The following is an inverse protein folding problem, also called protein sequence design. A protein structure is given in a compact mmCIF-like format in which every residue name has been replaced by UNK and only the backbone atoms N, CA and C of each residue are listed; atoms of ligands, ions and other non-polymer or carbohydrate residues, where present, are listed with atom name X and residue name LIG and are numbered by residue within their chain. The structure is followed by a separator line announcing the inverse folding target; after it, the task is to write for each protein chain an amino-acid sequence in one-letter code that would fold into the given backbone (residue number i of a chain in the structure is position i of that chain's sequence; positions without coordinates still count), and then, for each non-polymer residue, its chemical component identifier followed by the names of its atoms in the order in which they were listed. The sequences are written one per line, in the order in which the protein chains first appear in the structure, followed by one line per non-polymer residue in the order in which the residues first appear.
data_IF_719080470280
#
_entry.id   IF_719080470280
#
_cell.length_a   1.000
_cell.length_b   1.000
_cell.length_c   1.000
_cell.angle_alpha   90.00
_cell.angle_beta   90.00
_cell.angle_gamma   90.00
#
_symmetry.space_group_name_H-M   'P 1'
#
loop_
_entity.id
_entity.type
_entity.pdbx_description
1 polymer ?
#
# COMPACT_ATOMS: atom_id res chain seq x y z
N UNK A 1 -54.67 -11.79 8.74
CA UNK A 1 -54.34 -10.09 8.29
C UNK A 1 -53.60 -9.57 9.31
N UNK A 2 -53.51 -9.66 10.67
CA UNK A 2 -52.85 -9.14 11.92
C UNK A 2 -51.52 -9.88 12.07
N UNK A 3 -51.90 -10.88 11.77
CA UNK A 3 -49.96 -11.82 11.94
C UNK A 3 -49.51 -11.04 10.34
N UNK A 4 -49.64 -10.96 9.32
CA UNK A 4 -48.79 -10.53 7.65
C UNK A 4 -48.53 -9.45 8.11
N UNK A 5 -49.22 -8.31 8.66
CA UNK A 5 -48.75 -6.95 8.94
C UNK A 5 -47.75 -6.90 9.95
N UNK A 6 -48.10 -7.96 11.21
CA UNK A 6 -46.63 -7.86 11.92
C UNK A 6 -45.81 -8.34 11.12
N UNK A 7 -45.53 -8.98 10.31
CA UNK A 7 -44.40 -9.92 9.80
C UNK A 7 -43.76 -9.05 8.64
N UNK A 8 -44.76 -8.06 7.66
CA UNK A 8 -44.25 -6.81 7.12
C UNK A 8 -43.66 -5.97 7.95
N UNK A 9 -43.85 -5.49 8.91
CA UNK A 9 -43.61 -4.44 10.15
C UNK A 9 -42.18 -4.82 10.53
N UNK A 10 -41.87 -6.23 10.75
CA UNK A 10 -40.50 -6.58 11.23
C UNK A 10 -40.06 -6.88 10.64
N UNK A 11 -40.01 -7.16 8.70
CA UNK A 11 -39.30 -7.24 7.83
C UNK A 11 -38.90 -5.60 7.47
N UNK A 12 -39.55 -4.66 7.47
CA UNK A 12 -39.21 -3.17 6.74
C UNK A 12 -38.26 -2.71 8.18
N UNK A 13 -38.30 -3.25 9.47
CA UNK A 13 -37.54 -2.86 10.53
C UNK A 13 -36.08 -3.53 10.26
N UNK A 14 -36.09 -4.47 10.43
CA UNK A 14 -34.99 -5.31 9.59
C UNK A 14 -34.07 -4.17 8.45
N UNK A 15 -35.00 -4.50 7.34
CA UNK A 15 -34.31 -4.32 6.73
C UNK A 15 -33.85 -2.40 6.27
N UNK A 16 -34.33 -2.01 7.40
CA UNK A 16 -34.16 -0.11 7.90
C UNK A 16 -32.88 0.07 8.81
N UNK A 17 -32.64 -1.14 9.43
CA UNK A 17 -31.60 -1.39 10.36
C UNK A 17 -30.35 -1.48 9.19
N UNK A 18 -30.52 -2.79 8.89
CA UNK A 18 -29.65 -3.18 7.89
C UNK A 18 -28.82 -2.11 7.03
N UNK A 19 -29.67 -1.25 6.30
CA UNK A 19 -29.48 -0.04 5.49
C UNK A 19 -28.70 1.15 6.32
N UNK A 20 -29.27 1.26 7.62
CA UNK A 20 -28.51 2.11 8.26
C UNK A 20 -27.51 1.72 8.85
N UNK A 21 -26.84 0.26 9.48
CA UNK A 21 -25.97 0.20 9.57
C UNK A 21 -24.83 -0.05 8.27
N UNK A 22 -25.46 -0.34 7.38
CA UNK A 22 -24.64 -0.41 6.10
C UNK A 22 -23.89 0.93 5.58
N UNK A 23 -25.31 1.80 5.78
CA UNK A 23 -24.59 3.72 5.74
C UNK A 23 -23.82 4.01 6.56
N UNK A 24 -23.47 3.49 7.80
CA UNK A 24 -22.54 3.57 9.11
C UNK A 24 -21.63 3.11 8.73
N UNK A 25 -21.32 2.22 8.42
CA UNK A 25 -20.23 0.98 8.83
C UNK A 25 -19.56 0.72 7.76
N UNK A 26 -20.16 0.96 6.29
CA UNK A 26 -19.45 0.08 5.65
C UNK A 26 -20.00 1.22 4.48
N UNK A 27 -20.74 2.13 3.89
CA UNK A 27 -20.42 2.99 2.91
C UNK A 27 -19.43 4.15 2.85
N UNK A 28 -19.11 4.87 1.35
CA UNK A 28 -17.91 5.26 1.31
C UNK A 28 -18.61 6.18 0.13
N UNK A 29 -18.27 7.34 0.21
CA UNK A 29 -19.05 8.11 -0.97
C UNK A 29 -17.77 8.13 -1.99
N UNK A 30 -17.73 8.19 -3.39
CA UNK A 30 -16.78 7.81 -4.16
C UNK A 30 -16.32 9.22 -4.49
N UNK A 31 -14.85 9.25 -4.06
CA UNK A 31 -14.16 10.89 -4.82
C UNK A 31 -14.57 11.07 -6.17
N UNK A 32 -14.55 12.49 -6.69
CA UNK A 32 -14.87 12.88 -7.90
C UNK A 32 -13.19 12.75 -8.40
N UNK A 33 -13.51 12.19 -9.77
CA UNK A 33 -12.17 11.87 -10.60
C UNK A 33 -11.69 13.57 -10.90
N UNK A 34 -10.54 13.86 -10.93
CA UNK A 34 -9.63 15.00 -11.04
C UNK A 34 -9.52 15.21 -12.70
N UNK A 35 -9.96 16.67 -13.04
CA UNK A 35 -9.40 16.56 -14.35
C UNK A 35 -7.67 16.54 -14.41
N UNK A 36 -7.41 15.80 -15.09
CA UNK A 36 -6.20 15.14 -15.11
C UNK A 36 -5.31 15.80 -16.64
N UNK A 37 -4.00 15.66 -16.78
CA UNK A 37 -3.36 15.95 -18.12
C UNK A 37 -3.58 14.81 -19.03
N UNK A 38 -3.46 13.56 -18.92
CA UNK A 38 -4.01 12.40 -19.66
C UNK A 38 -5.04 11.57 -19.30
N UNK A 39 -5.32 10.66 -20.38
CA UNK A 39 -6.10 9.37 -19.72
C UNK A 39 -5.36 8.12 -19.51
N UNK A 40 -5.96 7.53 -18.76
CA UNK A 40 -5.63 6.40 -18.05
C UNK A 40 -5.43 5.23 -19.01
N UNK A 41 -4.56 4.68 -19.09
CA UNK A 41 -4.52 3.52 -20.14
C UNK A 41 -4.69 1.97 -19.56
N UNK A 42 -5.09 1.17 -20.51
CA UNK A 42 -5.30 -0.64 -19.99
C UNK A 42 -4.30 -1.11 -20.42
N UNK A 43 -3.71 -2.64 -20.39
CA UNK A 43 -2.71 -3.17 -20.82
C UNK A 43 -2.82 -4.24 -20.30
N UNK A 44 -2.05 -5.44 -20.96
CA UNK A 44 -1.89 -6.93 -20.24
C UNK A 44 -0.67 -7.49 -20.78
N UNK A 45 0.40 -7.84 -19.71
CA UNK A 45 1.43 -8.47 -20.23
C UNK A 45 1.29 -9.77 -19.45
N UNK A 46 2.08 -10.58 -20.44
CA UNK A 46 2.30 -12.25 -20.13
C UNK A 46 3.52 -12.27 -18.99
N UNK A 47 3.55 -12.65 -17.84
CA UNK A 47 4.20 -13.78 -17.40
C UNK A 47 4.18 -15.23 -17.11
N UNK A 48 5.41 -15.88 -16.93
CA UNK A 48 4.98 -17.02 -17.12
C UNK A 48 3.95 -17.70 -18.00
N UNK A 49 2.63 -18.43 -17.84
CA UNK A 49 1.47 -18.73 -18.38
C UNK A 49 0.72 -18.09 -18.47
N UNK A 50 0.73 -16.97 -17.80
CA UNK A 50 -0.39 -15.89 -17.32
C UNK A 50 -0.44 -14.43 -18.10
N UNK A 51 -1.31 -14.30 -19.04
CA UNK A 51 -1.68 -12.70 -19.23
C UNK A 51 -1.96 -12.24 -17.73
N UNK A 52 -1.70 -11.08 -17.38
CA UNK A 52 -1.80 -10.19 -16.31
C UNK A 52 -2.38 -8.38 -17.05
N UNK A 53 -3.24 -8.21 -16.16
CA UNK A 53 -3.82 -6.67 -16.30
C UNK A 53 -3.06 -5.78 -15.56
N UNK A 54 -2.90 -4.61 -16.62
CA UNK A 54 -2.57 -3.33 -15.68
C UNK A 54 -3.23 -2.20 -15.99
N UNK A 55 -3.22 -1.00 -15.30
CA UNK A 55 -3.38 0.51 -15.93
C UNK A 55 -2.41 1.01 -15.44
N UNK A 56 -2.30 1.66 -16.70
CA UNK A 56 -1.12 2.91 -16.38
C UNK A 56 -0.99 4.31 -17.01
N UNK A 57 -0.67 5.20 -16.35
CA UNK A 57 -0.99 6.69 -16.55
C UNK A 57 0.18 7.50 -16.93
N UNK A 58 0.40 8.14 -18.11
CA UNK A 58 1.52 9.02 -18.74
C UNK A 58 0.82 10.67 -18.59
N UNK A 59 1.82 10.84 -17.95
CA UNK A 59 1.24 12.92 -17.71
C UNK A 59 1.92 13.39 -19.03
N UNK A 60 1.18 14.46 -19.62
CA UNK A 60 1.48 14.86 -20.79
C UNK A 60 2.95 15.55 -20.87
N UNK A 61 3.56 15.73 -19.79
CA UNK A 61 4.68 16.21 -18.84
C UNK A 61 5.64 15.20 -18.80
N UNK A 62 6.44 14.71 -19.38
CA UNK A 62 7.13 13.48 -19.00
C UNK A 62 8.92 13.93 -19.49
N UNK A 63 9.39 13.85 -18.13
CA UNK A 63 10.75 14.01 -18.41
C UNK A 63 11.89 12.72 -19.61
N UNK A 64 12.74 12.63 -19.65
CA UNK A 64 13.49 11.95 -20.11
C UNK A 64 14.39 11.09 -19.19
N UNK A 65 14.12 9.55 -19.03
CA UNK A 65 14.31 8.93 -17.83
C UNK A 65 13.54 9.01 -16.93
N UNK A 66 11.95 8.96 -16.97
CA UNK A 66 11.07 9.53 -16.06
C UNK A 66 11.13 8.33 -15.11
N UNK A 67 10.93 8.54 -13.49
CA UNK A 67 10.97 7.91 -12.61
C UNK A 67 9.35 6.66 -12.54
N UNK A 68 9.76 5.93 -12.28
CA UNK A 68 8.39 4.55 -12.43
C UNK A 68 7.80 4.01 -11.21
N UNK A 69 6.17 4.91 -10.70
CA UNK A 69 5.77 4.55 -9.32
C UNK A 69 4.75 2.78 -9.64
N UNK A 70 5.07 2.17 -9.22
CA UNK A 70 3.73 1.33 -9.08
C UNK A 70 3.33 1.09 -7.72
N UNK A 71 1.49 1.09 -7.88
CA UNK A 71 0.72 1.19 -6.93
C UNK A 71 -0.04 -0.02 -7.04
N UNK A 72 -0.23 -0.72 -5.15
CA UNK A 72 -0.68 -1.95 -5.62
C UNK A 72 -2.05 -1.79 -5.11
N UNK A 73 -3.11 -2.34 -5.02
CA UNK A 73 -4.38 -2.70 -4.16
C UNK A 73 -4.22 -3.35 -2.96
N UNK A 74 -5.02 -3.27 -2.14
CA UNK A 74 -5.12 -4.32 -1.15
C UNK A 74 -5.68 -5.52 -1.39
N UNK A 75 -6.25 -6.61 -0.46
CA UNK A 75 -6.70 -7.85 -0.50
C UNK A 75 -8.55 -7.59 -0.87
N UNK A 76 -9.05 -8.20 -2.27
CA UNK A 76 -10.05 -8.43 -2.25
C UNK A 76 -10.59 -6.91 -3.48
N UNK A 77 -9.68 -5.73 -3.54
CA UNK A 77 -9.79 -4.77 -4.31
C UNK A 77 -8.97 -5.01 -5.71
N UNK A 78 -9.53 -3.75 -6.57
CA UNK A 78 -8.97 -3.82 -7.86
C UNK A 78 -8.50 -2.55 -8.11
N UNK A 79 -7.50 -2.65 -9.35
CA UNK A 79 -6.59 -1.16 -9.60
C UNK A 79 -7.90 0.15 -9.47
N UNK A 80 -8.92 -0.34 -10.17
CA UNK A 80 -9.78 1.48 -9.77
C UNK A 80 -9.85 1.41 -8.25
N UNK A 81 -10.18 0.20 -7.62
CA UNK A 81 -10.67 0.53 -6.25
C UNK A 81 -9.79 1.32 -5.41
N UNK A 82 -8.08 1.21 -6.04
CA UNK A 82 -6.87 1.69 -5.64
C UNK A 82 -6.61 3.24 -5.75
N UNK A 83 -6.71 3.53 -6.78
CA UNK A 83 -7.36 4.87 -7.48
C UNK A 83 -8.21 5.50 -6.73
N UNK A 84 -9.50 5.11 -6.28
CA UNK A 84 -10.61 5.64 -5.96
C UNK A 84 -10.12 6.08 -4.21
N UNK A 85 -9.77 5.08 -3.52
CA UNK A 85 -8.89 4.95 -1.95
C UNK A 85 -7.81 6.18 -2.01
N UNK A 86 -7.02 6.21 -2.64
CA UNK A 86 -5.98 7.50 -2.96
C UNK A 86 -6.74 8.69 -3.30
N UNK A 87 -7.98 9.03 -3.74
CA UNK A 87 -8.13 10.13 -4.06
C UNK A 87 -7.99 10.78 -5.54
N UNK A 88 -7.35 9.47 -6.16
CA UNK A 88 -6.56 10.05 -7.67
C UNK A 88 -5.20 10.70 -7.11
N UNK A 89 -4.68 10.70 -6.25
CA UNK A 89 -3.54 11.84 -5.36
C UNK A 89 -2.46 11.23 -6.16
N UNK A 90 -2.13 9.82 -6.30
CA UNK A 90 -1.16 9.42 -6.71
C UNK A 90 -0.75 9.61 -9.07
N UNK A 91 -2.42 10.27 -9.57
CA UNK A 91 -2.19 10.86 -10.49
C UNK A 91 -1.49 12.24 -10.72
N UNK A 92 -2.85 12.99 -9.85
CA UNK A 92 -2.47 14.44 -9.87
C UNK A 92 -0.58 14.33 -9.27
N UNK A 93 0.12 13.55 -8.42
CA UNK A 93 1.70 13.81 -8.10
C UNK A 93 2.38 13.34 -9.75
N UNK A 94 1.81 12.21 -9.93
CA UNK A 94 2.21 12.43 -11.89
C UNK A 94 2.41 13.16 -12.91
N UNK A 95 1.46 13.77 -12.68
CA UNK A 95 1.19 15.10 -13.23
C UNK A 95 2.26 16.39 -12.88
N UNK A 96 2.08 16.59 -11.90
CA UNK A 96 3.52 17.57 -11.12
C UNK A 96 4.45 17.48 -10.70
N UNK A 97 4.99 16.24 -10.73
CA UNK A 97 6.34 15.51 -10.88
C UNK A 97 6.89 15.01 -12.06
N UNK A 98 6.52 14.41 -12.75
CA UNK A 98 6.49 14.00 -14.17
C UNK A 98 7.37 12.67 -14.07
N UNK A 99 6.57 11.77 -13.63
CA UNK A 99 6.80 10.00 -13.32
C UNK A 99 5.74 9.43 -13.79
N UNK A 100 6.20 8.11 -14.50
CA UNK A 100 5.13 7.00 -14.57
C UNK A 100 4.48 6.21 -13.97
N UNK A 101 3.14 6.21 -14.09
CA UNK A 101 2.22 5.85 -12.62
C UNK A 101 1.68 4.27 -13.09
N UNK A 102 1.81 3.26 -12.99
CA UNK A 102 1.35 2.12 -13.16
C UNK A 102 0.48 1.38 -11.64
N UNK A 103 -0.60 1.03 -12.39
CA UNK A 103 -1.66 -0.02 -11.09
C UNK A 103 -1.49 -1.17 -11.87
N UNK A 104 -0.84 -2.46 -11.14
CA UNK A 104 -1.12 -3.77 -11.53
C UNK A 104 -2.33 -4.35 -11.23
N UNK A 105 -2.88 -5.43 -12.13
CA UNK A 105 -4.14 -6.18 -10.87
C UNK A 105 -3.43 -7.48 -10.50
N UNK A 106 -4.22 -8.19 -8.95
CA UNK A 106 -4.08 -8.76 -8.48
C UNK A 106 -4.12 -10.25 -9.01
N UNK A 107 -4.15 -11.29 -9.46
CA UNK A 107 -4.65 -12.62 -9.51
C UNK A 107 -5.94 -12.35 -7.89
N UNK A 108 -7.47 -12.70 -9.16
CA UNK A 108 -8.43 -12.84 -7.98
C UNK A 108 -8.23 -11.50 -6.70
N UNK A 109 -7.84 -10.45 -7.53
CA UNK A 109 -7.69 -9.47 -6.07
C UNK A 109 -6.78 -9.57 -5.09
N UNK A 110 -5.92 -10.92 -5.08
CA UNK A 110 -4.79 -10.57 -4.51
C UNK A 110 -3.26 -10.94 -4.93
N UNK A 111 -2.30 -10.68 -3.88
CA UNK A 111 -1.05 -10.50 -4.11
C UNK A 111 -0.44 -11.89 -3.38
N UNK A 112 0.08 -12.66 -4.00
CA UNK A 112 1.30 -13.56 -3.08
C UNK A 112 2.25 -13.01 -2.70
N UNK A 113 2.04 -12.99 -1.31
CA UNK A 113 2.95 -12.11 -0.16
C UNK A 113 3.85 -12.96 0.41
N UNK A 114 4.31 -12.45 1.90
CA UNK A 114 5.11 -13.55 2.46
C UNK A 114 4.32 -14.02 3.57
N UNK A 115 3.17 -14.22 3.95
CA UNK A 115 2.64 -14.40 4.48
C UNK A 115 2.18 -15.89 4.80
N UNK A 116 3.15 -16.98 5.75
CA UNK A 116 2.70 -18.10 5.47
C UNK A 116 1.03 -18.77 5.78
N UNK A 117 0.66 -18.12 6.25
CA UNK A 117 -0.95 -18.76 6.86
C UNK A 117 -2.05 -17.37 5.82
N UNK A 118 -1.35 -17.22 5.04
CA UNK A 118 -2.35 -16.37 3.99
C UNK A 118 -2.83 -17.33 3.42
N UNK A 119 -4.08 -17.61 3.00
CA UNK A 119 -4.66 -18.42 2.32
C UNK A 119 -5.89 -17.20 1.24
N UNK A 120 -4.60 -17.08 -0.21
CA UNK A 120 -5.59 -16.08 -1.22
C UNK A 120 -4.96 -17.00 -2.35
N UNK A 121 -6.22 -17.45 -2.93
CA UNK A 121 -6.07 -17.69 -4.33
C UNK A 121 -5.07 -17.38 -5.22
N UNK A 122 -3.99 -16.02 -5.46
CA UNK A 122 -2.92 -15.91 -5.75
C UNK A 122 -1.62 -16.29 -5.05
N UNK A 123 -1.50 -16.61 -3.51
CA UNK A 123 -0.58 -17.76 -2.95
C UNK A 123 -0.79 -18.95 -3.05
N UNK A 124 -1.91 -19.68 -3.01
CA UNK A 124 -2.20 -20.90 -3.28
C UNK A 124 -2.06 -21.34 -4.48
N UNK A 125 -1.76 -20.03 -5.74
CA UNK A 125 -1.32 -20.84 -6.89
C UNK A 125 -0.33 -20.68 -7.15
N UNK A 126 0.66 -20.17 -6.51
CA UNK A 126 1.64 -19.53 -6.11
C UNK A 126 2.25 -18.67 -7.55
N UNK A 127 1.65 -17.60 -7.78
CA UNK A 127 1.58 -16.18 -8.47
C UNK A 127 2.80 -15.48 -8.38
N UNK A 128 3.38 -15.40 -9.61
CA UNK A 128 4.88 -14.85 -9.50
C UNK A 128 4.28 -13.68 -10.11
N UNK A 129 4.39 -12.39 -8.79
CA UNK A 129 3.75 -11.75 -8.65
C UNK A 129 5.47 -9.96 -8.78
N UNK A 130 6.34 -10.93 -8.19
CA UNK A 130 7.81 -10.36 -8.46
C UNK A 130 8.12 -10.24 -9.71
N UNK A 131 8.07 -10.98 -10.61
CA UNK A 131 8.60 -11.07 -11.44
C UNK A 131 7.48 -10.23 -12.91
N UNK A 132 6.00 -10.24 -12.54
CA UNK A 132 5.05 -8.82 -12.71
C UNK A 132 5.72 -7.97 -12.91
N UNK A 133 6.34 -7.56 -11.65
CA UNK A 133 6.88 -5.76 -11.50
C UNK A 133 8.09 -5.83 -12.00
N UNK A 134 8.96 -7.25 -11.73
CA UNK A 134 10.09 -6.83 -12.99
C UNK A 134 9.83 -6.67 -14.16
N UNK A 135 8.95 -7.61 -14.50
CA UNK A 135 8.48 -7.48 -16.30
C UNK A 135 8.03 -5.91 -16.72
N UNK A 136 7.44 -5.87 -15.45
CA UNK A 136 6.57 -4.02 -15.97
C UNK A 136 7.94 -2.99 -15.76
N UNK A 137 8.47 -2.98 -15.25
CA UNK A 137 10.00 -1.90 -15.16
C UNK A 137 10.59 -2.42 -16.55
N UNK A 138 11.09 -3.46 -16.87
CA UNK A 138 11.20 -3.73 -18.36
C UNK A 138 10.79 -3.29 -19.61
N UNK A 139 9.62 -3.71 -19.61
CA UNK A 139 8.26 -3.12 -20.67
C UNK A 139 8.36 -1.80 -20.26
N UNK A 140 8.23 -0.57 -19.30
CA UNK A 140 8.27 0.41 -19.75
C UNK A 140 9.44 1.65 -19.59
N UNK A 141 10.40 0.66 -19.51
CA UNK A 141 12.19 1.31 -19.92
C UNK A 141 11.92 0.97 -21.55
N UNK A 142 11.37 0.16 -22.12
CA UNK A 142 11.85 -0.20 -23.34
C UNK A 142 10.96 0.75 -24.15
N UNK A 143 9.47 0.97 -23.95
CA UNK A 143 8.59 1.13 -24.43
C UNK A 143 8.36 2.59 -24.45
N UNK A 144 8.60 3.54 -22.94
CA UNK A 144 8.13 4.90 -22.95
C UNK A 144 9.67 5.85 -22.10
N UNK A 145 10.62 4.91 -22.10
CA UNK A 145 11.98 5.32 -21.99
C UNK A 145 12.06 5.78 -20.34
N UNK A 146 11.05 5.15 -19.44
CA UNK A 146 11.28 5.14 -18.11
C UNK A 146 12.89 4.65 -17.33
N UNK A 147 12.98 5.04 -16.59
CA UNK A 147 14.62 4.71 -15.34
C UNK A 147 14.12 3.76 -14.83
N UNK A 148 14.65 2.10 -15.54
CA UNK A 148 14.56 1.32 -14.55
C UNK A 148 15.31 1.20 -13.25
N UNK A 149 15.96 2.12 -13.00
CA UNK A 149 16.61 2.01 -11.85
C UNK A 149 15.93 2.83 -10.73
N UNK A 150 15.30 3.82 -11.15
CA UNK A 150 14.37 4.54 -10.58
C UNK A 150 12.51 4.45 -10.30
N UNK A 151 12.84 2.91 -10.58
CA UNK A 151 11.64 1.86 -9.80
C UNK A 151 10.74 2.41 -8.80
N UNK A 152 9.57 2.58 -8.30
CA UNK A 152 9.52 2.15 -7.11
C UNK A 152 7.85 1.87 -6.48
N UNK A 153 7.51 1.39 -5.30
CA UNK A 153 6.16 1.07 -5.04
C UNK A 153 5.64 1.03 -4.06
N UNK A 154 4.35 1.82 -3.89
CA UNK A 154 3.48 1.93 -3.16
C UNK A 154 2.69 0.94 -2.70
N UNK A 155 2.04 0.22 -1.63
CA UNK A 155 0.86 -0.96 -1.64
C UNK A 155 0.55 -0.94 -0.72
N UNK A 156 -0.86 -1.06 -0.79
CA UNK A 156 -2.19 -0.70 0.65
C UNK A 156 -2.01 -2.03 0.72
N UNK A 157 -1.98 -2.49 2.68
CA UNK A 157 -2.45 -4.00 3.02
C UNK A 157 -1.71 -4.79 2.04
N UNK A 158 -2.49 -5.58 1.81
CA UNK A 158 -1.76 -6.78 0.62
C UNK A 158 -0.63 -6.66 -0.38
N UNK A 159 -1.18 -5.31 -0.68
CA UNK A 159 0.19 -4.86 -2.01
C UNK A 159 1.10 -4.65 -1.01
N UNK A 160 1.10 -3.50 0.10
CA UNK A 160 1.97 -3.43 1.15
C UNK A 160 3.01 -4.51 1.53
N UNK A 161 2.51 -5.93 2.01
CA UNK A 161 3.35 -6.68 2.37
C UNK A 161 3.71 -7.63 0.73
N UNK A 162 3.83 -7.19 -0.49
CA UNK A 162 3.77 -7.74 -1.55
C UNK A 162 5.43 -6.94 -1.82
N UNK A 163 4.94 -5.42 -1.65
CA UNK A 163 6.37 -4.37 -1.69
C UNK A 163 7.44 -4.92 -0.51
N UNK A 164 7.23 -5.58 0.50
CA UNK A 164 7.81 -5.90 1.61
C UNK A 164 8.50 -7.40 1.03
N UNK A 165 7.56 -8.41 0.31
CA UNK A 165 8.09 -9.49 -0.25
C UNK A 165 9.38 -8.95 -1.04
N UNK A 166 9.23 -8.31 -2.08
CA UNK A 166 10.49 -7.66 -3.02
C UNK A 166 11.53 -7.13 -2.17
N UNK A 167 11.06 -6.31 -1.43
CA UNK A 167 12.49 -6.02 -0.36
C UNK A 167 13.20 -6.76 0.28
N UNK A 168 13.15 -7.68 0.60
CA UNK A 168 13.49 -9.08 0.71
C UNK A 168 14.08 -9.89 -0.16
N UNK A 169 13.39 -10.31 -1.04
CA UNK A 169 13.64 -11.53 -2.23
C UNK A 169 14.71 -10.83 -2.92
N UNK A 170 14.29 -9.82 -3.48
CA UNK A 170 14.95 -8.78 -4.82
C UNK A 170 15.16 -7.17 -4.18
N UNK A 171 16.36 -6.70 -3.40
CA UNK A 171 16.28 -5.92 -3.01
C UNK A 171 16.73 -4.90 -3.59
N UNK A 172 17.45 -4.96 -5.09
CA UNK A 172 18.01 -4.56 -6.18
C UNK A 172 16.88 -3.98 -6.90
N UNK A 173 15.75 -4.69 -6.92
CA UNK A 173 14.76 -4.79 -7.77
C UNK A 173 14.18 -3.09 -8.00
N UNK A 174 14.18 -2.45 -6.69
CA UNK A 174 13.13 -1.58 -6.54
C UNK A 174 13.99 -0.49 -5.76
N UNK A 175 14.06 0.82 -6.47
CA UNK A 175 14.85 1.84 -5.65
C UNK A 175 13.93 2.49 -4.08
N UNK A 176 12.73 1.92 -4.47
CA UNK A 176 11.85 2.20 -2.57
C UNK A 176 10.76 1.73 -2.67
N UNK A 177 10.24 1.11 -1.52
CA UNK A 177 8.97 0.71 -1.32
C UNK A 177 8.62 1.54 -0.70
N UNK A 178 7.19 1.55 -0.08
CA UNK A 178 5.92 2.27 0.44
C UNK A 178 5.24 1.42 1.10
N UNK A 179 5.31 0.47 2.67
CA UNK A 179 3.75 -0.49 2.51
C UNK A 179 3.18 0.50 3.55
N UNK A 180 1.84 0.30 2.83
CA UNK A 180 0.71 1.24 4.08
C UNK A 180 0.14 0.04 4.64
N UNK A 181 -0.30 0.25 5.94
CA UNK A 181 -0.96 -0.49 6.60
C UNK A 181 -0.55 -1.99 6.24
N UNK A 182 0.42 -2.58 6.72
CA UNK A 182 1.67 -3.65 7.07
C UNK A 182 2.61 -3.95 7.13
N UNK A 183 2.67 -4.99 7.93
CA UNK A 183 3.74 -5.29 9.02
C UNK A 183 4.65 -6.54 8.48
N UNK A 184 5.62 -6.85 8.77
CA UNK A 184 6.32 -7.35 8.20
C UNK A 184 5.86 -8.76 9.14
N UNK A 185 6.22 -10.18 8.22
CA UNK A 185 5.44 -11.28 9.57
C UNK A 185 6.32 -12.03 10.21
N UNK A 186 5.76 -12.67 11.61
CA UNK A 186 6.56 -12.83 12.74
C UNK A 186 7.25 -13.90 11.86
N UNK A 187 8.94 -14.61 12.16
CA UNK A 187 9.11 -15.78 11.96
C UNK A 187 8.53 -17.11 11.67
N UNK A 188 7.86 -17.49 12.12
CA UNK A 188 6.84 -18.81 12.16
C UNK A 188 5.90 -18.71 10.93
N UNK A 189 5.53 -16.94 10.91
CA UNK A 189 4.71 -16.61 9.71
C UNK A 189 5.41 -16.41 8.12
N UNK A 190 6.21 -16.14 8.50
CA UNK A 190 7.53 -15.68 7.44
C UNK A 190 7.90 -16.95 6.38
N UNK A 191 6.97 -16.90 4.76
CA UNK A 191 7.44 -17.98 3.70
C UNK A 191 8.73 -17.14 3.10
N UNK A 192 9.00 -16.20 2.84
CA UNK A 192 9.73 -15.55 1.93
C UNK A 192 11.05 -15.63 2.30
N UNK A 193 12.07 -15.70 1.70
CA UNK A 193 13.72 -15.75 2.10
C UNK A 193 14.64 -14.79 1.29
N UNK A 194 14.33 -13.82 2.73
CA UNK A 194 15.78 -12.54 3.02
C UNK A 194 16.86 -12.75 1.84
N UNK A 195 17.50 -12.15 1.13
CA UNK A 195 18.76 -12.44 0.62
C UNK A 195 19.27 -11.23 0.85
N UNK A 196 21.09 -11.00 0.32
CA UNK A 196 21.68 -9.80 1.03
C UNK A 196 21.55 -8.44 -0.09
N UNK A 197 21.05 -7.26 0.85
CA UNK A 197 21.18 -6.31 0.31
C UNK A 197 20.38 -5.72 0.74
N UNK A 198 19.38 -4.10 1.10
CA UNK A 198 18.80 -3.62 1.80
C UNK A 198 17.90 -2.71 0.44
N UNK A 199 16.75 -2.51 0.67
CA UNK A 199 15.93 -1.46 -0.33
C UNK A 199 15.42 -0.35 0.81
N UNK A 200 15.32 0.71 0.02
CA UNK A 200 14.52 1.73 0.92
C UNK A 200 13.40 1.45 1.41
N UNK A 201 13.01 2.08 2.36
CA UNK A 201 11.46 1.38 3.19
C UNK A 201 11.04 2.56 4.16
N UNK A 202 9.47 2.47 3.48
CA UNK A 202 8.72 3.62 4.27
C UNK A 202 7.41 2.50 4.94
N UNK A 203 7.19 2.50 5.90
CA UNK A 203 5.94 1.93 6.34
C UNK A 203 5.05 3.06 7.01
N UNK A 204 4.04 3.18 6.64
CA UNK A 204 2.69 3.90 7.25
C UNK A 204 1.47 2.89 7.91
N UNK A 205 1.31 3.01 9.30
CA UNK A 205 0.67 2.35 9.33
C UNK A 205 0.02 3.11 10.66
N UNK A 206 -1.49 2.56 10.68
CA UNK A 206 -2.39 3.39 11.72
C UNK A 206 -2.29 2.41 13.40
N UNK A 207 -2.67 3.46 14.47
CA UNK A 207 -2.26 2.83 15.73
C UNK A 207 -3.54 2.40 15.84
N UNK A 208 -4.58 2.37 15.23
CA UNK A 208 -6.32 1.91 15.70
C UNK A 208 -6.70 1.31 14.40
N UNK A 209 -5.35 0.39 13.79
CA UNK A 209 -6.30 -0.69 12.27
C UNK A 209 -6.37 -1.60 12.97
N UNK A 210 -7.86 -2.20 12.78
CA UNK A 210 -8.50 -3.07 13.24
C UNK A 210 -7.64 -4.58 12.23
N UNK A 211 -7.37 -4.50 11.48
CA UNK A 211 -7.07 -5.55 10.51
C UNK A 211 -5.37 -5.84 10.93
N UNK A 212 -4.71 -4.90 10.59
CA UNK A 212 -3.04 -5.18 10.78
C UNK A 212 -2.65 -4.34 11.95
N UNK A 213 -2.48 -4.97 13.23
CA UNK A 213 -2.04 -4.39 14.76
C UNK A 213 -0.98 -3.91 14.38
N UNK A 214 -1.24 -2.65 14.82
CA UNK A 214 0.30 -1.67 14.99
C UNK A 214 1.21 -2.36 15.79
N UNK A 215 0.98 -2.44 17.05
CA UNK A 215 1.97 -3.15 18.23
C UNK A 215 1.92 -4.82 18.14
N UNK A 216 1.57 -5.48 16.52
CA UNK A 216 1.57 -6.56 15.97
C UNK A 216 0.74 -7.56 16.49
N UNK A 217 0.94 -8.78 16.26
CA UNK A 217 -0.43 -9.87 16.41
C UNK A 217 -1.05 -10.26 15.31
N UNK A 218 -2.17 -11.11 15.11
CA UNK A 218 -2.76 -12.03 14.06
C UNK A 218 -3.81 -10.93 13.47
N UNK A 219 -3.11 -10.91 12.22
CA UNK A 219 -4.39 -10.35 11.41
C UNK A 219 -5.22 -11.05 10.54
N UNK A 220 -6.52 -10.61 10.77
CA UNK A 220 -7.84 -10.75 10.24
C UNK A 220 -8.92 -10.05 9.62
N UNK A 221 -9.43 -10.46 8.88
CA UNK A 221 -10.61 -9.61 8.51
C UNK A 221 -11.67 -9.72 9.34
N UNK A 222 -11.42 -8.32 10.24
CA UNK A 222 -12.54 -8.43 11.69
C UNK A 222 -12.98 -10.18 12.40
N UNK A 223 -11.85 -10.74 12.50
CA UNK A 223 -12.05 -11.94 13.17
C UNK A 223 -12.19 -13.22 11.98
N UNK A 224 -11.97 -13.22 10.99
CA UNK A 224 -12.39 -13.96 9.76
C UNK A 224 -11.15 -13.99 9.04
N UNK A 225 -10.95 -14.99 8.20
CA UNK A 225 -9.98 -15.43 7.39
C UNK A 225 -8.51 -14.89 7.91
N UNK A 226 -7.88 -15.77 9.19
CA UNK A 226 -6.70 -15.58 9.24
C UNK A 226 -5.53 -15.75 8.49
N UNK A 227 -4.40 -14.83 8.44
CA UNK A 227 -3.33 -14.38 7.59
C UNK A 227 -2.10 -14.45 8.86
N UNK A 228 -2.19 -15.50 9.60
CA UNK A 228 -1.04 -15.44 10.98
C UNK A 228 -0.58 -13.99 11.60
N UNK A 229 0.25 -13.81 11.81
CA UNK A 229 1.13 -13.02 13.00
C UNK A 229 1.67 -12.07 12.36
N UNK A 230 1.75 -10.50 12.26
CA UNK A 230 2.86 -10.12 12.15
C UNK A 230 3.66 -9.48 13.43
N UNK A 231 4.79 -8.87 12.66
CA UNK A 231 5.72 -7.82 13.85
C UNK A 231 5.09 -6.43 14.13
N UNK A 232 5.25 -6.17 15.11
CA UNK A 232 4.96 -4.65 15.60
C UNK A 232 5.59 -3.59 14.19
N UNK A 233 4.88 -2.27 14.16
CA UNK A 233 5.31 -1.68 12.75
C UNK A 233 6.46 -1.02 13.13
N UNK A 234 6.80 -1.05 14.55
CA UNK A 234 8.59 -0.69 14.77
C UNK A 234 9.44 -1.78 14.58
N UNK A 235 9.04 -2.70 15.03
CA UNK A 235 9.97 -3.78 14.71
C UNK A 235 10.04 -4.40 13.45
N UNK A 236 8.86 -4.06 12.71
CA UNK A 236 9.28 -4.17 11.42
C UNK A 236 10.28 -3.46 10.67
N UNK A 237 10.06 -2.06 11.11
CA UNK A 237 11.18 -1.40 10.34
C UNK A 237 12.54 -1.25 11.20
N UNK A 238 12.70 -1.53 12.37
CA UNK A 238 13.95 -2.17 12.51
C UNK A 238 14.52 -3.35 12.10
N UNK A 239 13.55 -4.39 11.22
CA UNK A 239 14.69 -5.53 10.62
C UNK A 239 14.73 -4.58 9.21
N UNK A 240 14.32 -3.79 8.89
CA UNK A 240 14.81 -3.25 7.68
C UNK A 240 16.34 -2.73 7.79
N UNK A 241 15.88 -1.67 8.87
CA UNK A 241 17.01 -0.75 8.99
C UNK A 241 18.14 -1.11 9.66
N UNK A 242 18.07 -2.80 10.25
CA UNK A 242 19.48 -3.24 10.53
C UNK A 242 20.46 -3.88 9.39
N UNK A 243 19.02 -4.21 8.59
CA UNK A 243 19.36 -4.82 6.93
C UNK A 243 20.53 -3.62 6.50
N UNK A 244 20.01 -2.42 6.33
CA UNK A 244 20.91 -1.64 6.00
C UNK A 244 21.70 -0.64 6.74
N UNK A 245 22.11 -2.10 7.92
CA UNK A 245 23.59 -1.23 8.64
C UNK A 245 22.93 -0.58 9.87
N UNK A 246 22.02 -0.13 10.31
CA UNK A 246 21.67 0.46 11.68
C UNK A 246 21.83 -0.15 12.66
N UNK A 247 21.73 0.68 13.80
CA UNK A 247 21.27 0.22 14.85
C UNK A 247 20.15 1.00 15.60
N UNK A 248 19.61 0.79 16.59
CA UNK A 248 18.15 1.15 17.46
C UNK A 248 18.47 2.52 17.42
N UNK A 249 19.28 2.32 18.05
CA UNK A 249 19.70 4.18 18.74
C UNK A 249 19.87 5.11 17.37
N UNK A 250 20.47 4.57 16.28
CA UNK A 250 20.54 5.74 15.52
C UNK A 250 18.99 6.30 14.78
N UNK A 251 17.68 5.53 15.13
CA UNK A 251 16.47 6.14 15.01
C UNK A 251 16.58 7.90 15.52
N UNK A 252 16.13 8.25 14.76
CA UNK A 252 15.51 10.08 14.98
C UNK A 252 13.88 10.02 14.81
N UNK A 253 12.85 10.86 15.64
CA UNK A 253 11.42 10.75 15.85
C UNK A 253 11.49 12.35 15.70
N UNK A 254 10.15 12.75 15.01
CA UNK A 254 9.97 13.77 14.38
C UNK A 254 8.20 13.35 14.47
N UNK A 255 7.73 14.94 14.88
CA UNK A 255 6.46 15.15 14.61
C UNK A 255 6.01 15.86 13.39
N UNK A 256 5.31 15.35 12.37
CA UNK A 256 5.02 15.52 10.87
C UNK A 256 3.97 16.43 11.07
N UNK A 257 2.88 15.95 11.77
CA UNK A 257 1.52 16.62 12.00
C UNK A 257 0.61 16.56 12.71
N UNK A 258 0.01 17.74 13.27
CA UNK A 258 -0.60 17.70 14.38
C UNK A 258 -2.10 18.08 13.81
N UNK A 259 -3.07 17.29 14.32
CA UNK A 259 -4.68 17.96 13.89
C UNK A 259 -4.87 18.92 14.72
N UNK A 260 -5.20 20.70 14.63
CA UNK A 260 -5.29 21.11 15.78
C UNK A 260 -6.07 21.12 16.54
N UNK A 261 -7.93 20.57 15.70
CA UNK A 261 -8.99 20.02 16.26
C UNK A 261 -8.78 19.00 17.58
N UNK A 262 -8.37 18.13 17.16
CA UNK A 262 -7.93 16.82 17.62
C UNK A 262 -6.41 16.06 17.60
N UNK A 263 -5.60 16.50 19.22
CA UNK A 263 -3.87 17.12 19.32
C UNK A 263 -3.69 15.14 19.58
N UNK A 264 -5.00 13.88 19.80
CA UNK A 264 -4.58 13.14 19.71
C UNK A 264 -4.60 12.22 17.96
N UNK A 265 -4.64 12.87 17.16
CA UNK A 265 -4.42 12.32 15.88
C UNK A 265 -3.07 12.97 15.29
N UNK A 266 -2.14 12.72 15.41
CA UNK A 266 -0.71 13.23 14.36
C UNK A 266 0.10 12.18 13.54
N UNK A 267 0.95 12.52 12.92
CA UNK A 267 1.40 11.64 12.43
C UNK A 267 2.84 11.51 12.55
N UNK A 268 3.37 10.63 13.36
CA UNK A 268 5.21 10.52 13.75
C UNK A 268 5.83 9.77 13.11
N UNK A 269 7.04 10.59 12.89
CA UNK A 269 7.95 9.68 11.79
C UNK A 269 9.56 9.13 12.83
N UNK A 270 9.51 8.36 12.89
CA UNK A 270 10.85 7.24 13.07
C UNK A 270 11.49 6.87 11.78
N UNK A 271 13.04 7.25 11.65
CA UNK A 271 13.40 7.33 10.35
C UNK A 271 15.34 6.92 11.23
N UNK A 272 15.40 6.03 10.07
CA UNK A 272 16.94 6.03 9.96
C UNK A 272 17.54 6.31 8.74
N UNK A 273 18.18 7.18 8.38
CA UNK A 273 18.87 7.71 7.30
C UNK A 273 20.57 8.27 7.64
N UNK A 274 21.23 7.47 6.64
CA UNK A 274 22.68 8.03 6.41
C UNK A 274 22.73 8.09 4.78
N UNK A 275 24.11 9.01 4.40
CA UNK A 275 23.70 9.08 3.08
C UNK A 275 24.16 7.81 2.26
N UNK A 276 25.22 6.73 2.92
CA UNK A 276 25.43 5.25 2.12
C UNK A 276 24.99 4.87 2.51
N UNK A 277 23.56 4.33 3.17
CA UNK A 277 22.57 3.68 3.95
C UNK A 277 21.47 3.68 2.63
N UNK A 278 20.18 2.50 2.82
CA UNK A 278 19.25 2.65 2.42
C UNK A 278 18.84 3.27 3.81
N UNK A 279 17.28 4.09 3.36
CA UNK A 279 16.70 5.25 4.33
C UNK A 279 15.50 3.71 5.27
N UNK A 280 14.99 3.73 5.81
CA UNK A 280 14.26 3.36 6.87
C UNK A 280 13.27 4.29 6.97
N UNK A 281 11.81 4.78 7.13
CA UNK A 281 10.65 5.27 7.67
C UNK A 281 9.59 4.60 8.26
N UNK A 282 9.41 4.57 9.51
CA UNK A 282 7.72 4.79 10.25
C UNK A 282 7.06 5.74 10.03
N UNK A 283 5.90 5.77 9.16
CA UNK A 283 5.01 6.83 9.91
C UNK A 283 3.87 6.55 10.26
N UNK A 284 3.81 6.36 12.12
CA UNK A 284 3.12 6.36 13.10
C UNK A 284 2.38 7.42 12.77
N UNK A 285 0.27 6.50 12.00
CA UNK A 285 -0.66 7.29 11.92
C UNK A 285 -0.90 7.05 13.62
N UNK A 286 -1.15 7.95 14.19
CA UNK A 286 -1.46 8.35 15.61
C UNK A 286 -3.06 8.36 15.83
N UNK A 287 -4.04 7.55 16.04
CA UNK A 287 -5.26 7.47 15.86
C UNK A 287 -6.06 6.88 14.29
N UNK A 288 -5.04 6.78 13.78
CA UNK A 288 -5.89 6.01 12.21
C UNK A 288 -5.76 4.47 12.08
N UNK A 289 -6.79 4.65 11.28
CA UNK A 289 -7.39 2.46 11.00
C UNK A 289 -6.60 2.54 9.88
N UNK A 290 -6.89 1.42 9.44
CA UNK A 290 -6.54 0.95 8.00
C UNK A 290 -6.35 1.49 6.69
N UNK A 291 -5.46 2.29 6.58
CA UNK A 291 -5.92 3.21 5.80
C UNK A 291 -4.83 3.80 5.55
N UNK A 292 -4.87 5.02 3.98
CA UNK A 292 -4.19 5.80 3.35
C UNK A 292 -4.09 6.92 3.63
N UNK A 293 -3.78 7.94 5.12
CA UNK A 293 -3.98 9.05 5.43
C UNK A 293 -3.87 10.19 4.01
N UNK A 294 -5.00 10.62 3.70
CA UNK A 294 -5.75 11.86 2.45
C UNK A 294 -7.24 12.32 2.94
N UNK A 295 -7.17 13.65 2.15
CA UNK A 295 -7.77 14.77 2.34
C UNK A 295 -9.17 14.12 1.65
N UNK A 296 -9.08 13.58 0.06
CA UNK A 296 -10.15 13.85 -1.18
C UNK A 296 -11.36 12.16 -0.61
N UNK A 297 -10.70 11.20 -0.03
CA UNK A 297 -11.74 9.85 0.60
C UNK A 297 -11.89 9.90 1.94
N UNK A 298 -12.91 9.47 2.19
CA UNK A 298 -13.05 9.18 3.42
C UNK A 298 -13.65 7.45 3.38
N UNK A 299 -12.70 6.72 3.74
CA UNK A 299 -13.01 5.07 3.80
C UNK A 299 -14.28 4.30 4.44
N UNK A 300 -14.67 3.77 5.06
CA UNK A 300 -15.89 3.04 5.35
C UNK A 300 -15.22 3.15 6.65
N UNK A 301 -16.04 3.59 7.85
CA UNK A 301 -15.88 3.49 9.84
C UNK A 301 -15.29 2.12 9.89
N UNK A 302 -15.67 1.05 9.57
CA UNK A 302 -14.98 -0.30 9.69
C UNK A 302 -13.44 -0.41 9.14
N UNK A 303 -12.94 0.00 8.42
CA UNK A 303 -11.46 0.33 8.81
C UNK A 303 -10.49 1.10 9.43
N UNK A 304 -11.42 2.05 10.57
CA UNK A 304 -10.99 2.35 11.45
C UNK A 304 -11.14 4.24 11.24
N UNK A 305 -10.61 5.41 12.02
CA UNK A 305 -10.97 6.26 11.55
C UNK A 305 -9.46 6.62 10.56
N UNK A 306 -10.05 7.99 9.42
CA UNK A 306 -9.48 8.25 8.85
C UNK A 306 -9.12 9.83 9.24
N UNK A 307 -7.25 9.65 9.04
CA UNK A 307 -6.87 10.84 8.99
C UNK A 307 -6.62 11.84 7.80
N UNK A 308 -7.68 12.94 7.77
CA UNK A 308 -8.40 13.80 6.67
C UNK A 308 -7.01 14.88 6.34
N UNK A 309 -5.87 15.18 7.39
CA UNK A 309 -5.50 16.72 7.70
C UNK A 309 -4.25 16.03 6.86
N UNK A 310 -3.62 15.21 7.03
CA UNK A 310 -2.26 14.44 6.53
C UNK A 310 -2.05 13.60 5.36
N UNK A 311 -1.74 14.24 3.99
CA UNK A 311 -0.83 13.69 2.81
C UNK A 311 -0.26 12.61 2.62
N UNK A 312 -0.73 11.55 2.59
CA UNK A 312 -0.20 10.34 2.70
C UNK A 312 0.90 10.22 1.43
N UNK A 313 0.00 10.27 0.31
CA UNK A 313 0.14 9.88 -0.93
C UNK A 313 1.52 10.65 -1.43
N UNK A 314 1.62 11.94 -0.86
CA UNK A 314 2.65 13.05 -0.99
C UNK A 314 4.13 12.84 -0.12
N UNK A 315 3.50 12.15 1.00
CA UNK A 315 4.64 11.79 1.89
C UNK A 315 5.33 11.13 1.53
N UNK A 316 4.78 9.75 0.68
CA UNK A 316 5.40 8.47 0.09
C UNK A 316 6.23 8.86 -1.09
N UNK A 317 5.91 10.63 -1.97
CA UNK A 317 6.49 10.91 -3.22
C UNK A 317 7.58 11.47 -2.95
N UNK A 318 7.41 11.93 -1.35
CA UNK A 318 8.90 12.89 -1.11
C UNK A 318 9.74 11.93 -0.46
N UNK A 319 9.20 10.45 0.02
CA UNK A 319 10.07 9.44 0.29
C UNK A 319 10.92 8.76 -0.94
N UNK A 320 10.59 8.88 -2.13
CA UNK A 320 11.02 8.08 -3.21
C UNK A 320 11.66 9.07 -3.61
N UNK A 321 11.19 10.23 -4.20
CA UNK A 321 11.90 11.10 -4.60
C UNK A 321 13.39 11.91 -4.46
N UNK A 322 14.03 11.37 -3.10
CA UNK A 322 14.91 11.54 -2.86
C UNK A 322 15.97 10.58 -2.49
N UNK A 323 15.19 9.12 -3.29
CA UNK A 323 16.59 8.05 -2.78
C UNK A 323 17.37 7.94 -4.11
N UNK A 324 18.64 7.09 -4.14
CA UNK A 324 18.94 7.13 -4.94
C UNK A 324 18.47 6.05 -5.87
N UNK A 325 18.84 5.76 -7.32
CA UNK A 325 18.22 5.04 -7.97
C UNK A 325 19.36 3.72 -7.52
N UNK A 326 18.37 2.36 -7.55
CA UNK A 326 18.53 1.00 -7.52
C UNK A 326 20.16 0.50 -8.20
N UNK A 327 21.02 0.02 -7.11
CA UNK A 327 21.82 -1.00 -8.71
C UNK A 327 21.76 -1.06 -9.81
N UNK A 328 22.62 -0.93 -11.06
CA UNK A 328 22.52 -1.67 -11.77
C UNK A 328 21.73 -3.57 -11.59
N UNK A 329 20.90 -3.87 -12.16
CA UNK A 329 20.94 -5.16 -12.65
C UNK A 329 22.17 -5.70 -13.08
N UNK A 330 22.60 -6.93 -12.98
CA UNK A 330 23.52 -7.76 -13.37
C UNK A 330 22.66 -8.26 -14.89
#
# INVERSE_FOLDING_TARGET
MKKTKIALSVLLLIAVTLGALYSYFLYAAKPAAPTLSASLQRAQIAVGDRQRDYAYYLPAKLPAKAPLLFVLHGSLQTLDDMRTFSAYQFERLADEHGFILVYPQGVERNWNDCRAAADYPARQQNVDDVDLIAALIQRFAAQHGADPRRAFLAGYSNGGHLGLRIALERPNLLAGVAAVAASLPTPDNLACRAVAGATPVLLMNGTRDPINPYNGGRVTLFGFGDRGTVRSSYASALYFAERAGYVAAEMRRENLWQNGDNPAQRVELDRWRAAERAEVALFAVIGGGHLLPQAGFRAPRLLGPTLSGFDGPQAIWDFFARQRPAPAQP
#
